data_IF_640837629145
#
_entry.id   IF_640837629145
#
_cell.length_a   1.000
_cell.length_b   1.000
_cell.length_c   1.000
_cell.angle_alpha   90.00
_cell.angle_beta   90.00
_cell.angle_gamma   90.00
#
_symmetry.space_group_name_H-M   'P 1'
#
loop_
_entity.id
_entity.type
_entity.pdbx_description
1 polymer ?
#
# COMPACT_ATOMS: atom_id res chain seq x y z
N UNK A 1 -1.40 27.98 6.60
CA UNK A 1 -0.48 27.08 5.49
C UNK A 1 -2.24 26.21 5.70
N UNK A 2 -2.71 26.01 4.49
CA UNK A 2 -3.59 24.75 4.60
C UNK A 2 -2.80 23.48 4.85
N UNK A 3 -2.64 22.53 5.78
CA UNK A 3 -1.89 20.57 6.10
C UNK A 3 -2.95 20.69 4.65
N UNK A 4 -2.24 20.32 3.64
CA UNK A 4 -2.76 19.15 2.55
C UNK A 4 -3.38 17.84 3.16
N UNK A 5 -5.08 17.78 3.57
CA UNK A 5 -5.89 16.53 3.67
C UNK A 5 -5.35 15.53 2.75
N UNK A 6 -4.91 14.08 3.21
CA UNK A 6 -5.04 13.02 2.53
C UNK A 6 -6.39 12.63 2.05
N UNK A 7 -6.63 12.28 0.79
CA UNK A 7 -8.17 12.17 0.29
C UNK A 7 -7.80 10.48 0.50
N UNK A 8 -8.55 10.24 1.49
CA UNK A 8 -8.64 8.54 1.35
C UNK A 8 -9.70 7.77 0.14
N UNK A 9 -8.82 7.43 -0.92
CA UNK A 9 -9.66 6.94 -1.88
C UNK A 9 -11.10 5.97 -1.91
N UNK A 10 -12.07 6.36 -1.92
CA UNK A 10 -13.16 5.68 -2.36
C UNK A 10 -13.80 4.00 -2.37
N UNK A 11 -12.65 3.73 -3.31
CA UNK A 11 -12.27 2.05 -3.35
C UNK A 11 -10.98 1.41 -2.48
N UNK A 12 -10.75 2.07 -1.48
CA UNK A 12 -10.03 1.66 -0.16
C UNK A 12 -10.69 1.22 0.86
N UNK A 13 -11.94 2.36 0.91
CA UNK A 13 -12.90 2.12 2.19
C UNK A 13 -14.03 1.40 1.70
N UNK A 14 -14.55 0.81 0.48
CA UNK A 14 -15.37 -0.08 -0.03
C UNK A 14 -14.26 -1.50 0.24
N UNK A 15 -13.14 -1.90 -0.10
CA UNK A 15 -11.75 -2.92 0.04
C UNK A 15 -12.31 -3.50 1.73
N UNK A 16 -12.11 -2.12 2.55
CA UNK A 16 -11.95 -2.51 4.03
C UNK A 16 -13.66 -2.82 4.90
N UNK A 17 -14.76 -2.54 4.22
CA UNK A 17 -16.14 -3.01 4.01
C UNK A 17 -16.28 -4.53 3.86
N UNK A 18 -15.70 -4.78 2.39
CA UNK A 18 -15.59 -6.11 2.64
C UNK A 18 -14.87 -6.85 2.45
N UNK A 19 -13.86 -6.81 2.66
CA UNK A 19 -12.48 -7.86 2.85
C UNK A 19 -11.81 -7.46 4.30
N UNK A 20 -11.47 -6.52 4.81
CA UNK A 20 -10.95 -6.00 6.03
C UNK A 20 -9.84 -5.89 5.56
N UNK A 21 -9.02 -6.81 5.48
CA UNK A 21 -7.57 -7.10 5.81
C UNK A 21 -7.02 -8.08 4.41
N UNK A 22 -5.57 -8.52 4.39
CA UNK A 22 -5.14 -9.46 3.60
C UNK A 22 -3.49 -9.67 4.11
N UNK A 23 -3.21 -10.68 4.62
CA UNK A 23 -2.03 -11.37 5.30
C UNK A 23 -1.55 -12.28 4.91
N UNK A 24 -0.59 -12.69 4.36
CA UNK A 24 0.19 -13.91 4.02
C UNK A 24 1.43 -13.67 4.97
N UNK A 25 1.46 -15.14 5.61
CA UNK A 25 2.41 -15.04 7.13
C UNK A 25 3.78 -15.65 6.52
N UNK A 26 3.48 -16.79 5.36
CA UNK A 26 4.50 -17.50 5.16
C UNK A 26 4.81 -17.64 3.88
N UNK A 27 4.61 -16.66 2.87
CA UNK A 27 4.93 -16.43 1.42
C UNK A 27 5.90 -15.13 1.10
N UNK A 28 7.65 -15.98 1.86
CA UNK A 28 8.84 -15.16 1.80
C UNK A 28 8.51 -13.58 2.23
N UNK A 29 9.04 -12.53 2.00
CA UNK A 29 8.83 -11.26 2.01
C UNK A 29 7.23 -10.96 1.88
N UNK A 30 6.44 -11.40 2.68
CA UNK A 30 4.93 -11.48 2.83
C UNK A 30 4.28 -10.24 2.72
N UNK A 31 3.46 -10.32 2.08
CA UNK A 31 2.52 -8.97 1.82
C UNK A 31 1.36 -9.29 2.17
N UNK A 32 1.08 -7.52 3.09
CA UNK A 32 0.25 -7.52 3.96
C UNK A 32 -0.18 -6.00 3.57
N UNK A 33 -1.79 -6.10 3.61
CA UNK A 33 -2.93 -4.53 3.57
C UNK A 33 -3.08 -4.70 4.92
N UNK A 34 -2.93 -3.67 5.89
CA UNK A 34 -2.93 -3.67 6.80
C UNK A 34 -4.75 -3.35 7.21
N UNK A 35 -5.13 -3.77 8.36
CA UNK A 35 -6.46 -3.45 8.78
C UNK A 35 -6.85 -1.88 8.62
N UNK A 36 -8.12 -1.67 8.67
CA UNK A 36 -8.60 -0.28 9.05
C UNK A 36 -8.17 0.45 10.19
N UNK A 37 -7.85 -0.27 10.90
CA UNK A 37 -7.95 0.66 12.01
C UNK A 37 -6.25 0.78 12.34
N UNK A 38 -5.45 -0.06 11.59
CA UNK A 38 -4.09 0.01 11.66
C UNK A 38 -3.27 0.96 10.98
N UNK A 39 -3.87 1.50 9.71
CA UNK A 39 -3.84 2.47 8.88
C UNK A 39 -4.66 3.70 9.58
N UNK A 40 -5.68 3.71 9.95
CA UNK A 40 -6.17 4.98 10.45
C UNK A 40 -5.01 5.65 11.94
N UNK A 41 -4.94 4.31 12.89
CA UNK A 41 -3.87 4.60 13.55
C UNK A 41 -2.00 5.21 13.23
N UNK A 42 -1.57 4.48 12.20
CA UNK A 42 -0.56 5.29 11.57
C UNK A 42 -0.69 6.33 11.02
N UNK A 43 -1.62 6.43 10.16
CA UNK A 43 -1.83 8.01 9.55
C UNK A 43 -2.52 9.36 10.52
N UNK A 44 -2.85 9.05 12.28
CA UNK A 44 -2.85 9.62 12.94
C UNK A 44 -1.49 9.95 13.85
N UNK A 45 -0.68 9.07 13.86
CA UNK A 45 0.19 8.98 14.50
C UNK A 45 1.71 9.72 13.41
N UNK A 46 1.92 9.14 12.25
CA UNK A 46 3.16 9.84 11.58
C UNK A 46 2.67 10.47 10.12
N UNK A 47 1.07 10.92 9.79
CA UNK A 47 0.30 11.26 8.70
C UNK A 47 0.62 10.77 7.76
N UNK A 48 0.28 11.12 6.71
CA UNK A 48 0.11 11.18 5.29
C UNK A 48 1.43 11.26 4.54
N UNK A 49 1.83 10.03 3.84
CA UNK A 49 3.15 9.71 2.52
C UNK A 49 2.96 10.87 1.75
N UNK A 50 4.63 12.12 1.30
CA UNK A 50 4.09 12.54 0.37
C UNK A 50 4.29 11.49 -1.29
N UNK A 51 3.62 11.25 -2.04
CA UNK A 51 3.09 10.40 -3.14
C UNK A 51 3.59 11.47 -4.57
N UNK A 52 3.14 12.30 -4.67
CA UNK A 52 3.43 13.49 -6.57
C UNK A 52 5.14 13.93 -6.00
N UNK A 53 5.37 14.53 -7.73
CA UNK A 53 6.81 15.55 -7.78
C UNK A 53 6.20 16.78 -7.00
N UNK A 54 6.78 17.32 -6.06
CA UNK A 54 6.77 18.39 -5.11
C UNK A 54 6.11 18.28 -4.52
N UNK A 55 5.56 17.61 -3.57
CA UNK A 55 4.94 17.36 -2.41
C UNK A 55 3.29 17.85 -2.61
N UNK A 56 2.96 17.87 -3.71
CA UNK A 56 1.34 18.10 -3.64
C UNK A 56 0.68 16.98 -3.80
N UNK A 57 1.04 15.95 -3.63
CA UNK A 57 -0.40 14.90 -3.40
C UNK A 57 0.36 13.96 -2.13
N UNK A 58 -0.82 13.63 -1.45
CA UNK A 58 -0.21 12.58 0.00
C UNK A 58 -0.88 11.70 -0.27
N UNK A 59 -0.04 10.46 0.26
CA UNK A 59 -0.96 9.30 0.20
C UNK A 59 -0.78 8.66 1.75
N UNK A 60 -2.01 6.83 1.95
CA UNK A 60 -1.98 6.31 3.09
C UNK A 60 -1.09 4.93 2.95
N UNK A 61 -0.21 5.05 4.22
CA UNK A 61 0.50 3.71 4.20
C UNK A 61 -0.85 2.56 4.42
N UNK A 62 -1.04 1.58 3.71
CA UNK A 62 -1.98 0.96 3.57
C UNK A 62 -1.54 -0.72 4.16
N UNK A 63 0.19 -1.27 3.75
CA UNK A 63 0.57 -2.32 3.71
C UNK A 63 2.16 -2.06 3.90
N UNK A 64 2.30 -3.19 3.87
CA UNK A 64 3.87 -3.77 4.02
C UNK A 64 4.02 -5.02 2.88
N UNK A 65 5.42 -5.38 2.54
CA UNK A 65 6.03 -6.67 1.89
C UNK A 65 6.64 -7.53 3.08
N UNK A 66 6.97 -6.80 3.76
CA UNK A 66 7.44 -7.46 4.97
C UNK A 66 8.92 -7.62 5.33
N UNK A 67 9.75 -7.16 4.14
CA UNK A 67 10.68 -6.60 4.50
C UNK A 67 11.15 -5.13 4.59
N UNK A 68 10.28 -4.75 5.10
CA UNK A 68 10.59 -3.37 5.36
C UNK A 68 9.99 -2.16 3.75
N UNK A 69 9.55 -3.08 2.78
CA UNK A 69 9.05 -1.97 1.96
C UNK A 69 7.50 -1.75 2.32
N UNK A 70 6.90 -0.14 2.19
CA UNK A 70 5.55 -0.14 2.25
C UNK A 70 4.99 0.15 0.85
N UNK A 71 3.66 -0.15 1.03
CA UNK A 71 2.90 0.11 0.17
C UNK A 71 1.75 1.13 0.64
N UNK A 72 1.58 2.18 -0.82
CA UNK A 72 1.05 3.26 -0.31
C UNK A 72 -0.16 3.99 -1.13
N UNK A 73 -1.33 4.17 -0.59
CA UNK A 73 -2.29 4.25 -1.46
C UNK A 73 -2.26 5.79 -1.76
N UNK A 74 -2.25 6.64 -2.78
CA UNK A 74 -2.47 7.43 -3.58
C UNK A 74 -4.08 8.09 -3.91
N UNK A 75 -4.07 9.36 -4.14
CA UNK A 75 -4.94 9.78 -4.96
C UNK A 75 -5.13 9.00 -6.03
N UNK A 76 -7.06 9.22 -6.55
CA UNK A 76 -7.39 8.18 -7.42
C UNK A 76 -7.09 6.59 -7.31
N UNK A 77 -6.95 6.30 -6.50
CA UNK A 77 -6.30 4.86 -5.88
C UNK A 77 -5.17 4.56 -6.52
N UNK A 78 -4.50 5.05 -6.92
CA UNK A 78 -3.06 4.95 -7.41
C UNK A 78 -2.47 3.72 -6.40
N UNK A 79 -1.79 2.66 -6.68
CA UNK A 79 -0.81 2.49 -5.18
C UNK A 79 0.37 2.76 -5.32
N UNK A 80 1.57 2.84 -4.50
CA UNK A 80 2.90 3.43 -4.81
C UNK A 80 3.65 2.26 -3.66
N UNK A 81 4.78 1.43 -4.03
CA UNK A 81 5.94 0.92 -3.07
C UNK A 81 6.76 1.93 -2.66
N UNK A 82 7.34 1.91 -1.83
CA UNK A 82 8.65 2.23 -1.34
C UNK A 82 10.02 1.37 -1.33
N UNK A 83 10.75 2.36 -2.16
CA UNK A 83 12.16 1.47 -2.31
C UNK A 83 13.12 1.38 -0.96
N UNK A 84 12.85 2.60 0.31
CA UNK A 84 13.27 2.19 1.12
C UNK A 84 12.16 1.93 2.70
N UNK A 85 12.91 1.48 3.52
CA UNK A 85 12.18 1.46 5.07
C UNK A 85 11.75 3.03 5.09
N UNK A 86 12.56 3.92 4.99
CA UNK A 86 12.49 5.13 5.87
C UNK A 86 11.02 5.72 5.03
N UNK A 87 10.26 6.58 5.84
CA UNK A 87 8.84 7.13 5.45
C UNK A 87 8.88 9.00 5.29
N UNK A 88 10.31 9.41 6.10
CA UNK A 88 10.17 10.71 6.01
C UNK A 88 10.54 11.13 4.77
N UNK A 89 11.01 10.64 3.63
CA UNK A 89 11.61 11.10 2.03
C UNK A 89 11.44 9.68 1.25
N UNK A 90 10.37 9.11 1.27
CA UNK A 90 10.21 7.72 0.43
C UNK A 90 10.56 7.82 -1.07
N UNK A 91 11.62 7.22 -1.61
CA UNK A 91 11.76 7.38 -3.02
C UNK A 91 10.98 5.95 -2.98
N UNK A 92 9.60 6.60 -4.24
CA UNK A 92 8.77 5.76 -4.87
C UNK A 92 8.07 5.39 -5.99
N UNK A 93 7.84 4.13 -6.31
CA UNK A 93 7.66 3.51 -7.35
C UNK A 93 6.42 3.23 -7.61
N UNK A 94 5.66 3.31 -8.78
CA UNK A 94 4.22 3.16 -9.03
C UNK A 94 4.09 1.49 -9.09
N UNK A 95 3.14 0.91 -8.29
CA UNK A 95 3.26 -0.44 -7.83
C UNK A 95 1.88 -0.98 -8.66
N UNK A 96 0.89 0.05 -8.76
CA UNK A 96 -0.38 -0.38 -9.61
C UNK A 96 -1.07 1.21 -10.20
N UNK A 97 -1.63 0.98 -11.20
CA UNK A 97 -2.71 1.79 -11.50
C UNK A 97 -4.21 2.22 -10.45
N UNK A 98 -4.68 1.00 -9.72
CA UNK A 98 -5.41 1.29 -8.82
C UNK A 98 -5.18 0.08 -7.82
N UNK A 99 -6.14 0.29 -7.06
CA UNK A 99 -6.64 -0.38 -5.77
C UNK A 99 -6.58 -2.59 -6.15
N UNK A 100 -7.81 -2.33 -7.43
CA UNK A 100 -7.92 -3.35 -7.94
C UNK A 100 -7.05 -4.01 -8.44
N UNK A 101 -6.32 -3.51 -9.24
CA UNK A 101 -4.87 -3.67 -9.76
C UNK A 101 -4.10 -4.30 -9.22
N UNK A 102 -4.14 -4.06 -8.02
CA UNK A 102 -3.04 -4.39 -7.15
C UNK A 102 -3.68 -5.95 -6.35
N UNK A 103 -4.59 -5.77 -6.06
CA UNK A 103 -5.23 -6.86 -5.97
C UNK A 103 -5.32 -7.98 -6.65
N UNK A 104 -5.78 -7.69 -7.96
CA UNK A 104 -5.41 -8.57 -9.24
C UNK A 104 -3.58 -9.21 -9.08
N UNK A 105 -2.38 -8.34 -8.89
CA UNK A 105 -1.51 -8.42 -8.80
C UNK A 105 -0.67 -9.35 -7.31
N UNK A 106 -1.46 -9.14 -6.14
CA UNK A 106 -1.18 -10.18 -5.09
C UNK A 106 -1.72 -11.16 -5.27
N UNK A 107 -3.04 -11.55 -6.05
CA UNK A 107 -3.27 -12.47 -6.30
C UNK A 107 -2.66 -13.81 -6.99
N UNK A 108 -2.36 -13.06 -8.20
CA UNK A 108 -0.88 -13.72 -9.07
C UNK A 108 -0.07 -13.62 -8.46
N UNK A 109 0.79 -13.02 -7.73
CA UNK A 109 2.04 -13.08 -6.92
C UNK A 109 1.68 -14.46 -6.05
N UNK A 110 0.16 -14.74 -5.32
CA UNK A 110 0.70 -16.17 -4.64
C UNK A 110 0.57 -17.27 -5.39
N UNK A 111 -0.63 -16.93 -6.54
CA UNK A 111 -0.94 -18.21 -7.55
C UNK A 111 1.07 -19.09 -7.67
N UNK A 112 1.46 -18.27 -8.33
CA UNK A 112 2.76 -17.88 -8.64
C UNK A 112 3.94 -18.85 -7.50
N UNK A 113 3.85 -18.51 -6.38
CA UNK A 113 4.59 -18.59 -5.32
C UNK A 113 3.72 -19.91 -5.08
N UNK A 114 2.59 -20.07 -4.97
CA UNK A 114 1.76 -21.82 -4.49
C UNK A 114 2.58 -22.72 -5.91
N UNK A 115 2.52 -22.33 -7.09
CA UNK A 115 3.22 -23.85 -7.94
C UNK A 115 4.51 -23.72 -8.07
N UNK A 116 5.57 -22.34 -7.89
CA UNK A 116 6.59 -22.44 -8.16
C UNK A 116 7.85 -22.23 -6.90
N UNK A 117 7.28 -21.36 -6.23
CA UNK A 117 8.11 -20.92 -4.66
C UNK A 117 8.35 -19.50 -5.46
N UNK A 118 7.75 -18.99 -6.11
CA UNK A 118 8.87 -17.07 -6.49
C UNK A 118 7.59 -16.40 -6.07
N UNK A 119 8.06 -15.60 -5.46
CA UNK A 119 7.21 -14.44 -4.83
C UNK A 119 6.60 -13.47 -5.71
N UNK A 120 6.92 -13.33 -6.77
CA UNK A 120 6.56 -13.11 -8.02
C UNK A 120 6.65 -11.24 -8.12
N UNK A 121 5.65 -10.43 -8.48
CA UNK A 121 5.91 -8.84 -9.80
C UNK A 121 5.99 -8.00 -8.47
N UNK A 122 5.54 -7.73 -6.86
CA UNK A 122 5.28 -6.51 -6.54
C UNK A 122 6.52 -6.72 -5.38
#
# INVERSE_FOLDING_TARGET
>A
MPWAVAAIPAELVTFYDSVGEVTWADVGNGYFLDPASDVVLRLQEHGAVDVGAGHKARGVVIGSNGGGLSYVAGPHGVVYRTSTVSLDEPELHKAADDLRQFLELLERSLTRFVADGDPGYL
#
